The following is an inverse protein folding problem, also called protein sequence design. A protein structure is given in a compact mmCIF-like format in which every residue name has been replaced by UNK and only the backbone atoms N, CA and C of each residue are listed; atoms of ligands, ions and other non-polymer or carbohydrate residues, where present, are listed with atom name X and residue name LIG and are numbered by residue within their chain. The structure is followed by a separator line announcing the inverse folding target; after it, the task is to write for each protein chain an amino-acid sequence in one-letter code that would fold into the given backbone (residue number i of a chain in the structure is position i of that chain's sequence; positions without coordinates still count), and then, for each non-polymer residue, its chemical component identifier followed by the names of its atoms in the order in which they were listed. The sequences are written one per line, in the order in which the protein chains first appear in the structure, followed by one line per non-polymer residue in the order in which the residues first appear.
data_IF_845147451841
#
_entry.id   IF_845147451841
#
_cell.length_a   1.000
_cell.length_b   1.000
_cell.length_c   1.000
_cell.angle_alpha   90.00
_cell.angle_beta   90.00
_cell.angle_gamma   90.00
#
_symmetry.space_group_name_H-M   'P 1'
#
loop_
_entity.id
_entity.type
_entity.pdbx_description
1 polymer ?
#
# COMPACT_ATOMS: atom_id res chain seq x y z
N UNK A 1 -27.08 -15.80 15.73
CA UNK A 1 -27.64 -15.47 14.33
C UNK A 1 -28.10 -13.80 14.12
N UNK A 2 -28.38 -13.07 14.79
CA UNK A 2 -28.40 -11.80 15.06
C UNK A 2 -26.63 -11.22 15.14
N UNK A 3 -26.20 -11.77 16.44
CA UNK A 3 -24.77 -11.26 16.71
C UNK A 3 -24.19 -11.41 15.60
N UNK A 4 -23.77 -12.33 15.11
CA UNK A 4 -22.76 -12.70 13.50
C UNK A 4 -23.05 -12.00 12.41
N UNK A 5 -24.53 -11.81 11.90
CA UNK A 5 -24.73 -10.54 11.32
C UNK A 5 -24.02 -9.67 11.33
N UNK A 6 -24.28 -8.97 12.67
CA UNK A 6 -23.68 -7.64 13.22
C UNK A 6 -21.57 -7.57 12.72
N UNK A 7 -21.38 -8.97 13.21
CA UNK A 7 -20.16 -9.35 13.45
C UNK A 7 -19.56 -9.35 11.63
N UNK A 8 -20.17 -10.35 11.03
CA UNK A 8 -20.14 -9.71 9.87
C UNK A 8 -20.00 -8.44 8.68
N UNK A 9 -21.10 -7.74 9.26
CA UNK A 9 -20.93 -6.52 8.08
C UNK A 9 -19.66 -5.10 9.25
N UNK A 10 -19.59 -5.55 10.48
CA UNK A 10 -18.11 -4.91 11.10
C UNK A 10 -16.94 -5.34 10.14
N UNK A 11 -16.96 -6.52 9.44
CA UNK A 11 -15.42 -7.00 8.74
C UNK A 11 -15.32 -6.30 7.51
N UNK A 12 -17.04 -6.66 6.72
CA UNK A 12 -16.78 -6.09 5.76
C UNK A 12 -16.49 -4.57 5.26
N UNK A 13 -17.34 -3.75 6.43
CA UNK A 13 -16.68 -2.32 6.46
C UNK A 13 -15.42 -1.83 6.89
N UNK A 14 -14.93 -2.71 7.56
CA UNK A 14 -13.17 -2.67 8.24
C UNK A 14 -12.35 -2.96 6.83
N UNK A 15 -12.82 -4.50 5.99
CA UNK A 15 -12.12 -4.16 4.69
C UNK A 15 -12.35 -3.54 3.52
N UNK A 16 -13.19 -2.86 3.53
CA UNK A 16 -13.45 -1.57 2.93
C UNK A 16 -12.55 -0.36 3.16
N UNK A 17 -12.78 0.12 4.49
CA UNK A 17 -11.63 1.09 4.73
C UNK A 17 -10.44 0.55 4.77
N UNK A 18 -9.97 -0.59 4.35
CA UNK A 18 -8.65 -1.11 4.50
C UNK A 18 -8.44 -0.81 2.86
N UNK A 19 -9.33 -1.25 2.20
CA UNK A 19 -9.48 -1.22 0.35
C UNK A 19 -9.00 0.39 0.33
N UNK A 20 -9.84 1.29 0.85
CA UNK A 20 -9.86 2.51 0.70
C UNK A 20 -8.47 3.49 0.99
N UNK A 21 -7.95 3.22 2.32
CA UNK A 21 -6.41 3.06 2.74
C UNK A 21 -5.33 2.87 1.73
N UNK A 22 -5.36 1.45 0.86
CA UNK A 22 -4.37 0.67 0.20
C UNK A 22 -4.48 2.16 -0.80
N UNK A 23 -5.78 2.48 -1.39
CA UNK A 23 -5.83 3.21 -2.76
C UNK A 23 -5.09 4.30 -2.52
N UNK A 24 -5.22 5.34 -1.19
CA UNK A 24 -5.15 6.79 -1.07
C UNK A 24 -3.63 6.40 -0.97
N UNK A 25 -3.22 5.55 -0.48
CA UNK A 25 -1.67 5.12 -0.33
C UNK A 25 -0.97 4.86 -1.31
N UNK A 26 -1.83 4.14 -2.26
CA UNK A 26 -1.32 3.93 -3.83
C UNK A 26 -0.99 5.25 -4.91
N UNK A 27 -1.90 5.96 -4.64
CA UNK A 27 -1.83 7.34 -5.18
C UNK A 27 -1.03 8.45 -4.85
N UNK A 28 -0.37 7.93 -3.52
CA UNK A 28 0.64 9.01 -3.01
C UNK A 28 1.53 8.60 -3.12
N UNK A 29 2.15 7.18 -3.32
CA UNK A 29 3.51 6.17 -3.60
C UNK A 29 3.57 6.85 -5.45
N UNK A 30 2.58 6.70 -6.45
CA UNK A 30 2.80 7.08 -7.07
C UNK A 30 3.41 8.70 -7.55
N UNK A 31 2.29 9.73 -7.31
CA UNK A 31 3.02 10.75 -7.17
C UNK A 31 4.05 11.38 -6.58
N UNK A 32 4.69 10.37 -5.77
CA UNK A 32 6.11 10.69 -5.23
C UNK A 32 7.47 9.80 -6.00
N UNK A 33 6.84 8.94 -6.56
CA UNK A 33 7.59 8.49 -8.10
C UNK A 33 7.90 9.08 -8.67
N UNK A 34 6.66 9.88 -9.08
CA UNK A 34 6.81 10.20 -10.21
C UNK A 34 7.77 11.88 -10.23
N UNK A 35 8.29 12.46 -8.85
CA UNK A 35 9.34 13.41 -8.95
C UNK A 35 10.50 13.38 -9.68
N UNK A 36 11.46 12.25 -9.64
CA UNK A 36 12.28 11.65 -10.15
C UNK A 36 12.29 10.95 -10.94
N UNK A 37 11.34 9.92 -11.13
CA UNK A 37 11.10 9.01 -12.11
C UNK A 37 12.34 7.87 -12.44
N UNK A 38 12.83 7.90 -11.06
CA UNK A 38 13.49 6.81 -11.10
C UNK A 38 13.55 5.22 -10.28
N UNK A 39 12.17 5.45 -9.33
CA UNK A 39 11.65 3.99 -9.02
C UNK A 39 11.39 2.71 -9.81
N UNK A 40 12.45 1.72 -9.59
CA UNK A 40 12.00 0.21 -10.23
C UNK A 40 11.59 -0.31 -9.64
N UNK A 41 10.05 -1.09 -9.95
CA UNK A 41 9.65 -2.30 -9.45
C UNK A 41 10.22 -3.37 -9.43
N UNK A 42 10.38 -3.92 -8.25
CA UNK A 42 11.51 -5.64 -7.45
C UNK A 42 11.18 -6.27 -8.64
N UNK A 43 10.10 -6.79 -9.80
CA UNK A 43 9.94 -7.47 -10.50
C UNK A 43 10.71 -6.87 -11.68
N UNK A 44 11.25 -5.75 -11.77
CA UNK A 44 12.14 -5.82 -12.81
C UNK A 44 13.70 -5.11 -12.78
N UNK A 45 13.84 -5.32 -11.35
CA UNK A 45 15.57 -5.60 -10.70
C UNK A 45 16.60 -5.68 -11.22
N UNK A 46 16.27 -7.34 -12.23
CA UNK A 46 17.55 -8.03 -12.79
C UNK A 46 17.09 -7.47 -14.61
N UNK A 47 16.59 -6.24 -14.89
CA UNK A 47 17.01 -5.94 -15.77
C UNK A 47 17.26 -4.42 -16.20
N UNK A 48 17.59 -4.21 -14.49
CA UNK A 48 18.81 -2.54 -14.05
C UNK A 48 17.70 -1.45 -14.72
N UNK A 49 16.30 -1.51 -14.64
CA UNK A 49 15.72 0.04 -15.70
C UNK A 49 14.37 -0.87 -15.84
N UNK A 50 13.29 -0.24 -15.96
CA UNK A 50 12.10 -0.35 -16.04
C UNK A 50 11.33 0.27 -16.51
N UNK A 51 10.35 -0.12 -17.63
CA UNK A 51 9.30 0.59 -18.49
C UNK A 51 7.87 1.38 -17.41
N UNK A 52 7.98 1.60 -16.35
CA UNK A 52 7.21 1.58 -15.59
C UNK A 52 6.81 2.74 -15.75
N UNK A 53 7.22 4.22 -16.13
CA UNK A 53 7.32 5.21 -16.26
C UNK A 53 6.66 5.17 -17.81
N UNK A 54 6.72 4.42 -18.68
CA UNK A 54 6.23 4.61 -20.23
C UNK A 54 5.26 3.47 -20.27
N UNK A 55 4.90 2.77 -19.30
CA UNK A 55 3.72 1.95 -19.87
C UNK A 55 2.13 2.68 -19.42
N UNK A 56 1.28 2.04 -20.40
CA UNK A 56 0.00 2.49 -19.72
C UNK A 56 -0.56 2.29 -18.08
N UNK A 57 -1.35 3.93 -18.09
CA UNK A 57 -1.96 3.84 -17.02
C UNK A 57 -2.39 2.71 -15.74
N UNK A 58 -3.04 1.66 -16.61
CA UNK A 58 -3.76 0.52 -15.90
C UNK A 58 -2.83 -0.09 -15.24
N UNK A 59 -1.55 -0.24 -16.10
CA UNK A 59 -0.38 -1.15 -15.38
C UNK A 59 0.57 -0.24 -14.30
N UNK A 60 0.41 0.94 -14.54
CA UNK A 60 1.16 1.92 -13.83
C UNK A 60 0.16 1.92 -12.10
N UNK A 61 -1.47 1.76 -12.15
CA UNK A 61 -2.26 1.60 -11.35
C UNK A 61 -2.40 0.81 -10.58
N UNK A 62 -1.85 -1.00 -11.39
CA UNK A 62 -2.39 -1.99 -10.41
C UNK A 62 -0.78 -2.18 -9.68
N UNK A 63 0.15 -1.94 -10.20
CA UNK A 63 1.48 -1.44 -9.76
C UNK A 63 1.81 -1.02 -8.86
N UNK A 64 1.55 0.35 -8.15
CA UNK A 64 1.23 1.20 -7.46
C UNK A 64 0.63 0.23 -6.55
N UNK A 65 -0.68 -0.27 -6.63
CA UNK A 65 -1.26 -0.83 -5.75
C UNK A 65 -1.39 -2.19 -5.15
N UNK A 66 -0.07 -2.77 -5.92
CA UNK A 66 0.49 -3.73 -5.73
C UNK A 66 1.65 -3.62 -4.61
N UNK A 67 2.46 -2.64 -5.19
CA UNK A 67 3.62 -1.88 -3.99
C UNK A 67 2.94 -1.19 -2.36
N UNK A 68 1.99 -0.78 -2.71
CA UNK A 68 1.18 -0.34 -1.63
C UNK A 68 0.50 -1.36 -0.44
N UNK A 69 0.05 -2.23 -0.88
CA UNK A 69 -0.20 -3.64 -0.26
C UNK A 69 1.29 -4.28 0.75
N UNK A 70 2.33 -4.08 -0.10
CA UNK A 70 3.37 -4.58 -0.07
C UNK A 70 4.08 -3.26 1.49
N UNK A 71 3.79 -2.60 1.12
CA UNK A 71 4.31 -1.23 2.22
C UNK A 71 3.32 -1.49 3.43
N UNK A 72 2.35 -1.73 3.18
CA UNK A 72 0.73 -2.19 4.17
C UNK A 72 1.70 -3.20 4.80
N UNK A 73 1.83 -4.40 4.28
CA UNK A 73 2.35 -5.18 5.07
C UNK A 73 3.78 -5.35 5.59
N UNK A 74 4.14 -3.83 5.71
CA UNK A 74 5.74 -3.90 5.97
C UNK A 74 6.98 -4.26 5.46
N UNK A 75 6.98 -4.95 4.09
CA UNK A 75 7.82 -5.26 3.61
C UNK A 75 8.92 -4.00 2.67
N UNK A 76 10.17 -4.58 2.17
CA UNK A 76 11.09 -3.79 1.41
C UNK A 76 10.24 -3.14 0.27
N UNK A 77 10.95 -1.93 -0.19
CA UNK A 77 10.06 -1.22 -1.58
C UNK A 77 11.33 -0.49 -2.04
N UNK A 78 12.38 -0.67 -1.61
CA UNK A 78 13.17 0.12 -2.23
C UNK A 78 13.49 1.25 -2.74
N UNK A 79 13.08 2.24 -2.24
CA UNK A 79 13.54 3.44 -2.64
C UNK A 79 15.26 3.96 -3.28
N UNK A 80 14.98 4.93 -4.55
CA UNK A 80 15.71 5.34 -5.00
C UNK A 80 16.42 6.67 -4.74
N UNK A 81 15.35 7.60 -4.20
CA UNK A 81 15.94 8.83 -3.77
C UNK A 81 15.84 9.52 -1.98
N UNK A 82 16.56 9.83 -1.68
CA UNK A 82 16.14 10.63 -0.18
C UNK A 82 14.68 10.79 -0.11
N UNK A 83 14.05 11.54 -1.13
CA UNK A 83 12.51 12.16 -0.82
C UNK A 83 11.61 10.88 -0.70
N UNK A 84 12.16 10.05 -1.83
CA UNK A 84 11.18 8.96 -1.30
C UNK A 84 11.25 7.84 -0.19
N UNK A 85 13.03 7.71 0.10
CA UNK A 85 12.82 7.02 1.43
C UNK A 85 12.50 7.57 2.88
N UNK A 86 12.62 9.15 2.44
CA UNK A 86 12.10 9.83 3.86
C UNK A 86 10.35 9.38 3.99
N UNK A 87 9.79 9.76 2.49
CA UNK A 87 8.39 9.82 2.51
C UNK A 87 7.85 8.24 2.82
N UNK A 88 8.69 6.87 1.92
CA UNK A 88 7.84 5.88 2.23
C UNK A 88 8.21 5.27 3.75
N UNK A 89 9.39 6.31 4.33
CA UNK A 89 9.76 5.58 5.82
C UNK A 89 8.27 6.41 6.68
N UNK A 90 7.42 7.33 6.64
CA UNK A 90 6.61 7.78 7.09
C UNK A 90 5.29 6.92 6.76
N UNK A 91 5.23 6.84 5.43
CA UNK A 91 3.98 6.26 5.37
C UNK A 91 3.84 4.35 5.71
N UNK A 92 4.56 3.90 6.08
CA UNK A 92 5.19 2.63 6.50
C UNK A 92 4.83 2.82 7.97
N UNK A 93 5.31 3.43 8.66
CA UNK A 93 4.98 4.42 10.05
C UNK A 93 3.55 4.07 10.30
N UNK A 94 2.67 4.90 9.19
CA UNK A 94 1.43 5.07 9.72
C UNK A 94 0.73 3.65 9.27
N UNK A 95 1.17 2.69 8.06
CA UNK A 95 0.50 1.77 7.67
C UNK A 95 0.89 0.89 9.31
N UNK A 96 1.60 0.52 9.86
CA UNK A 96 2.16 -0.21 11.44
C UNK A 96 1.20 0.39 12.27
N UNK A 97 0.64 1.39 12.49
CA UNK A 97 -0.71 2.14 13.41
C UNK A 97 -1.70 1.23 13.07
N UNK A 98 -1.68 1.53 11.57
CA UNK A 98 -3.40 0.65 10.96
C UNK A 98 -3.09 -0.35 10.93
N UNK A 99 -2.34 -1.01 10.87
CA UNK A 99 -2.29 -2.78 11.14
C UNK A 99 -2.69 -3.06 12.17
N UNK A 100 -1.82 -2.39 13.20
CA UNK A 100 -2.11 -2.34 14.64
C UNK A 100 -3.33 -2.53 15.26
N UNK A 101 -4.02 -1.44 14.84
CA UNK A 101 -5.49 -1.38 15.43
C UNK A 101 -6.23 -2.34 14.58
N UNK A 102 -6.24 -2.69 13.19
CA UNK A 102 -7.10 -3.71 12.70
C UNK A 102 -6.78 -5.09 13.52
N UNK A 103 -5.67 -5.35 14.12
CA UNK A 103 -5.16 -6.74 14.40
C UNK A 103 -6.26 -6.19 16.21
N UNK A 104 -5.70 -5.36 16.44
CA UNK A 104 -6.43 -4.86 17.74
C UNK A 104 -8.04 -4.94 18.05
N UNK A 105 -8.76 -4.54 16.92
CA UNK A 105 -10.54 -4.52 16.90
C UNK A 105 -11.10 -6.21 16.52
N UNK A 106 -10.13 -6.72 15.85
CA UNK A 106 -10.51 -8.09 15.58
C UNK A 106 -10.28 -9.16 16.93
N UNK A 107 -9.11 -8.92 17.41
CA UNK A 107 -8.82 -9.58 18.82
C UNK A 107 -10.31 -9.57 19.50
N UNK A 108 -10.82 -8.64 19.92
CA UNK A 108 -12.13 -8.16 20.19
C UNK A 108 -13.18 -8.71 19.81
N UNK A 109 -13.62 -8.95 18.83
CA UNK A 109 -14.65 -9.10 17.74
C UNK A 109 -14.91 -10.46 18.26
N UNK A 110 -13.57 -11.58 18.35
CA UNK A 110 -13.76 -12.69 18.57
C UNK A 110 -14.26 -12.89 20.11
#
# INVERSE_FOLDING_TARGET
MRADYKAALKVLQLIFFLVLYIHIQACLFFYVVLIDEEWIPPVDFINLGSDFFIVGIDRQYWLSMYTSVMMFGLNEITPRTTVEMAVFSFIMLFSAMVNANIFGTMAVLI
#
